data_IF_243835346054
#
_entry.id   IF_243835346054
#
_cell.length_a   1.000
_cell.length_b   1.000
_cell.length_c   1.000
_cell.angle_alpha   90.00
_cell.angle_beta   90.00
_cell.angle_gamma   90.00
#
_symmetry.space_group_name_H-M   'P 1'
#
loop_
_entity.id
_entity.type
_entity.pdbx_description
1 polymer ?
#
# COMPACT_ATOMS: atom_id res chain seq x y z
N UNK A 1 -18.77 7.08 8.71
CA UNK A 1 -19.28 8.35 8.36
C UNK A 1 -19.29 8.51 6.88
N UNK A 2 -19.48 8.86 6.02
CA UNK A 2 -19.26 9.18 4.20
C UNK A 2 -18.60 10.42 4.50
N UNK A 3 -16.84 10.35 3.68
CA UNK A 3 -15.82 11.35 3.63
C UNK A 3 -16.72 12.46 3.20
N UNK A 4 -17.39 12.61 2.26
CA UNK A 4 -18.10 13.66 1.56
C UNK A 4 -19.02 14.01 2.48
N UNK A 5 -19.91 13.85 3.68
CA UNK A 5 -20.39 14.08 4.24
C UNK A 5 -19.57 14.86 5.76
N UNK A 6 -18.50 14.63 6.05
CA UNK A 6 -16.94 15.11 6.83
C UNK A 6 -16.59 16.50 5.97
N UNK A 7 -16.37 16.64 4.86
CA UNK A 7 -15.97 17.97 3.81
C UNK A 7 -16.92 18.92 3.89
N UNK A 8 -18.51 18.36 3.67
CA UNK A 8 -19.41 19.35 3.84
C UNK A 8 -19.75 19.97 4.83
N UNK A 9 -19.35 18.90 6.24
CA UNK A 9 -19.56 19.91 7.28
C UNK A 9 -18.53 20.73 7.82
N UNK A 10 -17.00 20.56 7.22
CA UNK A 10 -16.09 21.54 7.15
C UNK A 10 -16.03 22.15 6.58
N UNK A 11 -16.73 22.75 5.36
CA UNK A 11 -17.35 23.94 4.74
C UNK A 11 -18.36 24.36 5.72
N UNK A 12 -19.21 23.97 5.61
CA UNK A 12 -19.95 25.01 6.98
C UNK A 12 -19.31 25.69 8.07
N UNK A 13 -18.61 25.01 8.81
CA UNK A 13 -17.80 25.35 9.51
C UNK A 13 -16.63 26.86 9.03
N UNK A 14 -16.14 26.37 7.89
CA UNK A 14 -15.35 27.35 6.98
C UNK A 14 -16.57 28.77 6.50
N UNK A 15 -17.50 28.59 6.18
CA UNK A 15 -18.74 29.27 6.22
C UNK A 15 -18.95 30.21 6.99
N UNK A 16 -19.23 29.85 8.36
CA UNK A 16 -19.97 30.18 9.72
C UNK A 16 -18.95 31.41 9.63
N UNK A 17 -17.45 30.42 9.92
CA UNK A 17 -16.10 31.60 10.25
C UNK A 17 -16.17 32.42 9.59
N UNK A 18 -15.95 32.72 7.76
CA UNK A 18 -16.61 33.71 6.75
C UNK A 18 -17.31 34.83 7.12
N UNK A 19 -18.56 34.01 7.45
CA UNK A 19 -19.33 35.00 7.68
C UNK A 19 -19.31 35.33 9.13
N UNK A 20 -18.69 34.74 9.90
CA UNK A 20 -18.86 35.83 11.48
C UNK A 20 -19.85 35.60 12.05
N UNK A 21 -20.56 34.68 11.95
CA UNK A 21 -21.38 34.02 13.09
C UNK A 21 -22.60 32.80 12.52
N UNK A 22 -22.92 31.66 13.54
CA UNK A 22 -23.19 30.55 12.91
C UNK A 22 -24.32 30.64 12.18
N UNK A 23 -25.24 29.93 11.50
CA UNK A 23 -25.66 29.78 10.36
C UNK A 23 -26.89 28.29 10.75
N UNK A 24 -28.20 29.15 11.77
CA UNK A 24 -29.37 27.70 12.34
C UNK A 24 -29.88 28.94 12.16
N UNK A 25 -30.36 29.67 11.45
CA UNK A 25 -32.16 30.35 11.17
C UNK A 25 -32.54 30.56 9.79
N UNK A 26 -33.69 30.78 9.17
CA UNK A 26 -34.41 30.96 8.15
C UNK A 26 -33.68 32.15 7.55
N UNK A 27 -33.38 33.41 8.67
CA UNK A 27 -32.88 34.89 8.35
C UNK A 27 -31.34 34.87 8.05
N UNK A 28 -30.70 34.12 9.00
CA UNK A 28 -29.16 33.73 8.43
C UNK A 28 -29.10 33.02 7.18
N UNK A 29 -29.93 32.29 6.62
CA UNK A 29 -29.28 31.93 5.29
C UNK A 29 -29.88 32.94 4.02
N UNK A 30 -30.83 34.09 4.36
CA UNK A 30 -31.08 35.47 3.76
C UNK A 30 -29.98 36.23 3.51
N UNK A 31 -29.27 36.65 5.00
CA UNK A 31 -28.14 37.31 4.91
C UNK A 31 -26.83 37.00 4.20
N UNK A 32 -26.62 35.87 4.59
CA UNK A 32 -25.74 34.64 4.35
C UNK A 32 -25.86 34.91 2.53
N UNK A 33 -27.06 34.54 1.85
CA UNK A 33 -27.48 35.01 0.41
C UNK A 33 -26.97 36.27 -0.30
N UNK A 34 -27.24 37.27 0.87
CA UNK A 34 -27.11 38.96 0.47
C UNK A 34 -25.28 38.72 0.07
N UNK A 35 -24.94 38.60 1.49
CA UNK A 35 -23.59 38.63 1.46
C UNK A 35 -22.31 37.95 0.18
N UNK A 36 -22.60 36.82 -0.11
CA UNK A 36 -22.34 35.79 -1.27
C UNK A 36 -22.39 36.43 -2.66
N UNK A 37 -23.99 37.01 -2.97
CA UNK A 37 -24.01 38.14 -3.58
C UNK A 37 -23.51 39.57 -4.00
N UNK A 38 -23.32 39.65 -2.98
CA UNK A 38 -22.40 41.19 -2.40
C UNK A 38 -20.89 40.64 -2.96
N UNK A 39 -20.59 39.41 -2.43
CA UNK A 39 -19.07 39.57 -2.46
C UNK A 39 -18.43 38.77 -3.73
N UNK A 40 -18.81 38.16 -4.35
CA UNK A 40 -18.92 37.02 -5.51
C UNK A 40 -19.48 37.84 -7.08
N UNK A 41 -20.41 38.07 -6.68
CA UNK A 41 -21.65 38.90 -7.73
C UNK A 41 -22.17 37.69 -8.67
N UNK A 42 -23.00 36.54 -7.70
CA UNK A 42 -23.18 35.21 -8.01
C UNK A 42 -24.50 34.95 -7.22
N UNK A 43 -25.66 34.70 -7.98
CA UNK A 43 -26.60 34.03 -6.64
C UNK A 43 -26.68 33.03 -6.09
N UNK A 44 -26.92 32.67 -5.07
CA UNK A 44 -27.65 31.67 -4.65
C UNK A 44 -28.49 31.80 -3.60
N UNK A 45 -29.44 30.72 -3.66
CA UNK A 45 -30.68 31.17 -3.04
C UNK A 45 -30.51 30.94 -1.70
N UNK A 46 -31.54 31.69 -0.02
CA UNK A 46 -31.75 31.13 0.86
C UNK A 46 -32.52 29.87 1.16
N UNK A 47 -33.16 29.48 0.06
CA UNK A 47 -34.05 27.94 0.65
C UNK A 47 -32.60 27.16 0.04
N UNK A 48 -31.70 26.95 -0.96
CA UNK A 48 -30.59 26.34 -1.52
C UNK A 48 -29.72 26.57 -0.19
N UNK A 49 -29.13 27.24 0.63
CA UNK A 49 -28.53 27.25 1.90
C UNK A 49 -29.07 27.16 3.01
N UNK A 50 -30.60 26.75 3.47
CA UNK A 50 -31.31 26.06 4.48
C UNK A 50 -31.13 24.75 4.45
N UNK A 51 -31.54 24.37 2.78
CA UNK A 51 -30.80 22.40 2.33
C UNK A 51 -29.72 22.18 3.12
N UNK A 52 -28.33 22.91 2.68
CA UNK A 52 -27.06 23.04 3.00
C UNK A 52 -26.81 23.03 4.18
N UNK A 53 -27.35 23.58 5.08
CA UNK A 53 -27.01 23.44 6.42
C UNK A 53 -28.04 22.85 7.66
N UNK A 54 -28.62 21.64 6.31
CA UNK A 54 -29.89 21.19 7.27
C UNK A 54 -31.24 21.28 7.73
N UNK A 55 -31.83 23.10 7.76
CA UNK A 55 -32.53 23.58 8.39
C UNK A 55 -34.22 22.90 7.56
N UNK A 56 -33.95 22.21 6.48
CA UNK A 56 -34.66 21.82 5.79
C UNK A 56 -34.62 20.38 4.73
N UNK A 57 -35.29 19.37 5.50
CA UNK A 57 -35.33 17.98 4.85
C UNK A 57 -35.21 18.19 3.26
N UNK A 58 -34.33 17.65 2.64
CA UNK A 58 -33.74 17.50 1.41
C UNK A 58 -33.53 16.22 1.02
N UNK A 59 -34.41 15.23 -0.02
CA UNK A 59 -33.69 14.55 -0.75
C UNK A 59 -32.52 14.45 -2.09
N UNK A 60 -32.49 15.59 -2.30
CA UNK A 60 -31.41 16.39 -3.48
C UNK A 60 -30.30 16.76 -2.43
N UNK A 61 -29.05 16.36 -2.97
CA UNK A 61 -28.02 17.33 -2.52
C UNK A 61 -27.97 18.73 -3.49
N UNK A 62 -26.80 19.44 -2.71
CA UNK A 62 -26.38 20.75 -3.58
C UNK A 62 -25.81 20.07 -4.78
N UNK A 63 -26.02 20.99 -6.74
CA UNK A 63 -25.37 20.82 -7.28
C UNK A 63 -24.13 21.14 -7.15
N UNK A 64 -23.24 20.96 -8.06
CA UNK A 64 -21.75 21.58 -8.15
C UNK A 64 -21.21 22.71 -8.39
N UNK A 65 -21.95 23.61 -9.43
CA UNK A 65 -22.39 24.88 -9.20
C UNK A 65 -22.66 25.49 -7.92
N UNK A 66 -23.23 25.16 -7.20
CA UNK A 66 -23.56 25.92 -5.73
C UNK A 66 -22.00 25.26 -4.54
N UNK A 67 -22.05 24.60 -4.81
CA UNK A 67 -21.14 23.53 -3.81
C UNK A 67 -19.30 24.70 -4.32
N UNK A 68 -19.29 25.06 -5.18
CA UNK A 68 -18.04 25.69 -5.82
C UNK A 68 -18.40 27.33 -5.88
N UNK A 69 -19.25 27.81 -5.41
CA UNK A 69 -20.09 29.19 -5.37
C UNK A 69 -19.58 29.16 -3.66
N UNK A 70 -19.86 28.20 -2.54
CA UNK A 70 -19.94 28.43 -1.38
C UNK A 70 -17.92 28.15 -1.22
N UNK A 71 -17.54 27.29 -2.30
CA UNK A 71 -15.69 27.39 -1.97
C UNK A 71 -15.38 28.49 -2.07
N UNK A 72 -16.19 29.21 -3.13
CA UNK A 72 -15.52 30.62 -3.55
C UNK A 72 -15.38 31.59 -2.66
N UNK A 73 -16.77 31.49 -2.07
CA UNK A 73 -17.19 32.59 -0.77
C UNK A 73 -16.34 31.98 0.15
N UNK A 74 -14.97 30.85 0.91
CA UNK A 74 -14.28 31.02 1.77
C UNK A 74 -12.84 31.08 1.04
N UNK A 75 -12.65 31.27 -0.20
CA UNK A 75 -11.57 32.01 -0.50
C UNK A 75 -10.61 30.68 -1.43
N UNK A 76 -11.76 29.74 -1.57
CA UNK A 76 -11.07 28.51 -2.65
C UNK A 76 -11.19 28.78 -3.92
N UNK A 77 -10.91 28.45 -4.85
CA UNK A 77 -11.31 28.18 -6.51
C UNK A 77 -12.46 27.94 -6.81
N UNK A 78 -12.94 26.49 -6.34
CA UNK A 78 -13.59 25.32 -6.25
C UNK A 78 -13.51 24.24 -5.29
N UNK A 79 -14.89 23.29 -5.44
CA UNK A 79 -14.62 22.34 -4.30
C UNK A 79 -13.73 21.49 -4.33
N UNK A 80 -12.81 21.17 -5.15
CA UNK A 80 -11.82 20.19 -5.87
C UNK A 80 -10.74 20.83 -5.14
N UNK A 81 -10.06 21.81 -4.96
CA UNK A 81 -9.27 22.95 -4.35
C UNK A 81 -9.58 23.30 -2.83
N UNK A 82 -10.78 23.55 -2.43
CA UNK A 82 -11.38 23.13 -0.97
C UNK A 82 -11.33 21.74 -0.11
N UNK A 83 -11.67 20.97 -1.20
CA UNK A 83 -11.34 19.51 -0.37
C UNK A 83 -9.96 19.31 -0.44
N UNK A 84 -8.94 19.71 -1.72
CA UNK A 84 -7.83 19.53 -1.61
C UNK A 84 -6.90 20.17 0.05
N UNK A 85 -7.00 21.58 0.35
CA UNK A 85 -7.03 22.47 0.94
C UNK A 85 -7.25 21.61 2.57
N UNK A 86 -8.57 21.38 2.75
CA UNK A 86 -9.21 20.56 4.15
C UNK A 86 -8.65 19.45 4.10
N UNK A 87 -8.09 18.11 2.86
CA UNK A 87 -7.03 16.97 3.21
C UNK A 87 -5.41 17.83 3.92
N UNK A 88 -5.68 18.67 3.36
CA UNK A 88 -4.24 19.99 3.81
C UNK A 88 -4.55 19.76 5.40
N UNK A 89 -5.54 20.66 5.97
CA UNK A 89 -5.22 20.86 7.50
C UNK A 89 -5.36 19.26 7.87
N UNK A 90 -6.58 18.39 7.46
CA UNK A 90 -6.54 17.09 8.04
C UNK A 90 -4.96 16.63 8.00
N UNK A 91 -4.17 16.10 7.21
CA UNK A 91 -2.74 16.09 7.33
C UNK A 91 -1.66 16.21 7.82
N UNK A 92 -1.73 17.79 8.36
CA UNK A 92 -1.11 18.55 9.44
C UNK A 92 -1.72 18.37 10.54
N UNK A 93 -2.83 18.06 10.82
CA UNK A 93 -3.12 18.39 11.95
C UNK A 93 -2.70 17.01 12.73
N UNK A 94 -2.88 15.71 11.50
CA UNK A 94 -2.87 14.35 11.92
C UNK A 94 -1.34 13.82 12.04
N UNK A 95 -0.21 14.94 11.87
CA UNK A 95 1.13 14.77 12.08
C UNK A 95 1.69 15.92 13.13
N UNK A 96 0.77 16.53 13.25
CA UNK A 96 1.36 18.03 14.22
C UNK A 96 0.46 17.29 15.60
N UNK A 97 0.69 16.55 16.58
CA UNK A 97 0.16 16.87 17.80
C UNK A 97 1.54 16.80 18.87
N UNK A 98 1.85 17.40 19.67
CA UNK A 98 2.20 17.49 20.47
C UNK A 98 1.83 16.23 21.69
N UNK A 99 2.80 15.26 21.87
CA UNK A 99 2.74 14.16 23.28
C UNK A 99 1.35 13.30 23.32
N UNK A 100 0.89 13.00 22.14
CA UNK A 100 0.10 12.37 22.04
C UNK A 100 0.32 10.98 22.64
N UNK A 101 -0.24 10.96 23.27
CA UNK A 101 -0.91 10.04 24.79
C UNK A 101 -1.35 8.44 23.13
N UNK A 102 -0.50 7.88 23.51
CA UNK A 102 -0.67 6.82 23.12
C UNK A 102 -1.29 5.78 22.21
N UNK A 103 -1.07 5.32 20.99
CA UNK A 103 -1.29 3.48 20.45
C UNK A 103 -2.29 3.77 18.91
N UNK A 104 -2.66 4.64 18.41
CA UNK A 104 -3.44 4.77 17.03
C UNK A 104 -2.38 5.23 15.68
N UNK A 105 -1.07 5.08 16.18
CA UNK A 105 -0.41 5.68 14.37
C UNK A 105 -0.97 4.18 13.42
N UNK A 106 -1.05 3.00 13.87
CA UNK A 106 -1.54 2.21 12.78
C UNK A 106 -3.22 2.00 12.33
N UNK A 107 -4.35 2.56 12.46
CA UNK A 107 -5.54 2.49 12.11
C UNK A 107 -5.35 3.59 11.29
N UNK A 108 -4.19 4.89 11.73
CA UNK A 108 -4.25 6.18 11.15
C UNK A 108 -3.81 5.63 9.46
N UNK A 109 -2.50 5.16 9.52
CA UNK A 109 -1.85 4.54 8.48
C UNK A 109 -2.56 3.67 7.37
N UNK A 110 -3.85 3.21 8.00
CA UNK A 110 -4.85 2.30 7.02
C UNK A 110 -5.58 2.65 6.41
N UNK A 111 -6.03 3.80 7.36
CA UNK A 111 -6.80 4.61 6.34
C UNK A 111 -6.41 6.01 4.96
N UNK A 112 -5.20 5.71 5.24
CA UNK A 112 -4.47 6.54 4.46
C UNK A 112 -4.42 5.66 3.33
N UNK A 113 -4.01 4.33 3.33
CA UNK A 113 -4.09 3.44 2.63
C UNK A 113 -5.11 2.93 2.41
N UNK A 114 -6.27 3.11 2.55
CA UNK A 114 -7.34 3.09 2.01
C UNK A 114 -7.88 4.26 1.17
N UNK A 115 -7.78 5.29 1.20
CA UNK A 115 -7.72 6.51 0.95
C UNK A 115 -7.20 6.52 -0.39
N UNK A 116 -5.85 6.54 -0.61
CA UNK A 116 -4.86 6.35 -1.66
C UNK A 116 -5.44 5.17 -2.62
N UNK A 117 -6.22 3.88 -2.14
CA UNK A 117 -6.82 2.50 -2.85
C UNK A 117 -7.67 2.66 -3.61
N UNK A 118 -8.48 4.01 -3.26
CA UNK A 118 -10.08 4.13 -3.72
C UNK A 118 -9.95 5.96 -4.28
N UNK A 119 -8.82 6.53 -4.46
CA UNK A 119 -8.97 7.84 -5.29
C UNK A 119 -7.85 8.05 -5.81
N UNK A 120 -7.28 8.10 -7.30
CA UNK A 120 -6.61 8.34 -8.12
C UNK A 120 -5.63 9.60 -7.99
N UNK A 121 -6.62 11.08 -7.85
CA UNK A 121 -6.00 12.03 -7.55
C UNK A 121 -5.28 12.13 -6.44
N UNK A 122 -6.06 11.20 -5.22
CA UNK A 122 -4.86 10.89 -3.69
C UNK A 122 -3.83 10.22 -3.63
N UNK A 123 -3.78 9.42 -4.81
CA UNK A 123 -2.36 8.81 -4.81
C UNK A 123 -1.28 9.38 -5.93
N UNK A 124 -1.89 10.57 -6.64
CA UNK A 124 -0.58 10.63 -7.63
C UNK A 124 -0.15 12.23 -6.47
N UNK A 125 -0.87 12.54 -5.52
CA UNK A 125 -0.70 14.26 -4.75
C UNK A 125 -0.04 13.59 -3.25
N UNK A 126 -0.39 12.79 -2.68
CA UNK A 126 -0.14 12.67 -1.43
C UNK A 126 1.41 12.62 -0.99
N UNK A 127 1.90 11.67 -1.69
CA UNK A 127 3.40 11.29 -1.35
C UNK A 127 4.21 12.93 -1.30
N UNK A 128 4.23 13.77 -1.82
CA UNK A 128 4.88 14.71 -2.13
C UNK A 128 4.78 15.11 -0.58
N UNK A 129 3.51 15.70 0.05
CA UNK A 129 3.10 16.28 1.58
C UNK A 129 3.29 14.86 2.50
N UNK A 130 2.65 13.91 2.12
CA UNK A 130 2.94 12.97 3.83
C UNK A 130 4.17 12.87 3.89
N UNK A 131 5.32 12.36 2.74
CA UNK A 131 6.82 11.99 3.12
C UNK A 131 7.76 12.96 3.84
N UNK A 132 7.03 14.20 4.00
CA UNK A 132 7.79 15.32 4.68
C UNK A 132 8.03 14.83 6.12
N UNK A 133 6.85 14.34 6.89
CA UNK A 133 6.89 13.86 7.79
C UNK A 133 7.71 12.61 8.24
N UNK A 134 8.38 12.61 9.59
CA UNK A 134 8.98 11.48 9.62
C UNK A 134 8.25 10.28 9.98
N UNK A 135 7.15 10.34 10.97
CA UNK A 135 6.24 9.50 11.53
C UNK A 135 5.81 8.77 10.21
N UNK A 136 5.02 9.40 9.26
CA UNK A 136 4.42 8.91 7.83
C UNK A 136 5.08 8.44 7.46
N UNK A 137 6.66 8.44 7.11
CA UNK A 137 7.80 7.34 6.49
C UNK A 137 7.71 6.52 7.32
N UNK A 138 7.96 6.21 8.73
CA UNK A 138 7.68 5.11 9.51
C UNK A 138 6.81 4.48 9.54
N UNK A 139 5.51 4.74 9.44
CA UNK A 139 4.19 4.10 9.61
C UNK A 139 3.87 4.00 8.48
N UNK A 140 3.72 4.67 7.27
CA UNK A 140 3.16 4.55 6.35
C UNK A 140 4.20 3.83 5.59
N UNK A 141 5.00 4.13 5.02
CA UNK A 141 6.39 3.75 4.20
C UNK A 141 6.76 2.13 4.49
N UNK A 142 7.62 2.64 5.88
CA UNK A 142 8.39 1.31 5.93
C UNK A 142 7.74 -0.20 6.67
N UNK A 143 6.56 0.27 7.54
CA UNK A 143 5.69 -0.81 8.33
C UNK A 143 4.60 -1.08 7.01
N UNK A 144 4.37 -0.30 6.20
CA UNK A 144 2.98 -0.35 5.41
C UNK A 144 3.06 -0.28 4.12
N UNK A 145 4.21 -1.16 3.64
CA UNK A 145 4.08 -0.80 1.63
C UNK A 145 3.16 -1.44 0.88
N UNK A 146 2.17 -0.73 0.29
CA UNK A 146 1.29 -1.62 -0.45
C UNK A 146 1.46 -2.12 -1.61
N UNK A 147 1.70 -3.53 -1.57
CA UNK A 147 2.36 -3.97 -2.62
C UNK A 147 1.14 -4.09 -3.87
N UNK A 148 -0.31 -4.27 -3.63
CA UNK A 148 -1.14 -3.61 -4.79
C UNK A 148 -0.80 -3.15 -5.20
N UNK A 149 -0.13 -1.59 -4.98
CA UNK A 149 0.04 -0.60 -5.99
C UNK A 149 1.42 -0.56 -6.55
N UNK A 150 2.43 -1.65 -6.56
CA UNK A 150 3.59 -1.26 -7.20
C UNK A 150 3.72 -1.72 -8.70
N UNK A 151 2.40 -1.23 -9.42
CA UNK A 151 2.36 -1.11 -10.86
C UNK A 151 1.99 0.23 -11.17
N UNK A 152 1.74 0.72 -9.99
CA UNK A 152 0.92 2.07 -10.13
C UNK A 152 1.87 3.74 -9.98
N UNK A 153 1.18 4.89 -10.04
CA UNK A 153 2.05 5.77 -9.54
C UNK A 153 2.60 5.92 -7.76
N UNK A 154 1.94 4.81 -7.03
CA UNK A 154 2.44 4.94 -6.22
C UNK A 154 3.93 4.51 -5.59
N UNK A 155 4.38 3.75 -6.64
CA UNK A 155 6.32 3.50 -6.86
C UNK A 155 6.94 4.81 -6.49
N UNK A 156 6.38 5.94 -7.11
CA UNK A 156 6.93 7.33 -7.10
C UNK A 156 7.49 7.56 -5.60
N UNK A 157 6.32 7.13 -4.93
CA UNK A 157 6.44 7.34 -3.05
C UNK A 157 7.65 6.45 -2.34
N UNK A 158 8.43 6.02 -3.61
CA UNK A 158 9.94 5.14 -2.76
C UNK A 158 10.86 6.10 -3.04
N UNK A 159 10.58 6.77 -4.48
CA UNK A 159 11.58 7.88 -5.10
C UNK A 159 11.50 8.80 -4.32
N UNK A 160 10.42 9.40 -3.73
CA UNK A 160 10.23 10.56 -2.67
C UNK A 160 10.50 10.45 -1.32
N UNK A 161 10.57 9.26 -0.98
CA UNK A 161 10.91 8.91 0.19
C UNK A 161 12.63 8.94 0.60
N UNK A 162 13.25 8.44 -0.50
CA UNK A 162 14.65 8.54 -0.96
C UNK A 162 15.43 10.36 -0.61
N UNK A 163 14.56 11.26 -0.86
CA UNK A 163 14.47 12.45 -0.83
C UNK A 163 14.89 12.81 0.79
N UNK A 164 14.43 12.16 1.44
CA UNK A 164 14.34 12.72 3.13
C UNK A 164 15.14 11.46 3.91
N UNK A 165 15.05 10.16 3.38
CA UNK A 165 16.04 9.24 4.29
C UNK A 165 16.75 8.49 3.21
N UNK A 166 18.41 9.28 3.37
CA UNK A 166 19.51 8.62 2.46
C UNK A 166 20.67 7.60 3.28
N UNK A 167 20.04 6.88 4.16
CA UNK A 167 20.83 6.04 4.65
C UNK A 167 20.82 4.38 4.22
N UNK A 168 22.16 3.25 4.35
CA UNK A 168 21.99 2.17 3.91
C UNK A 168 20.35 1.27 3.29
N UNK A 169 19.90 1.48 4.77
CA UNK A 169 18.77 0.80 5.24
C UNK A 169 17.39 1.07 4.26
N UNK A 170 17.72 2.71 4.29
CA UNK A 170 16.20 3.43 3.27
C UNK A 170 16.63 2.95 1.50
N UNK A 171 17.80 3.48 1.29
CA UNK A 171 17.90 3.14 0.30
C UNK A 171 17.81 1.23 -0.33
N UNK A 172 18.10 0.56 0.21
CA UNK A 172 17.69 -0.93 0.22
C UNK A 172 16.38 -1.50 -0.01
N UNK A 173 15.28 -0.69 1.07
CA UNK A 173 14.38 -0.74 0.94
C UNK A 173 13.08 -0.12 0.08
N UNK A 174 14.15 1.90 -0.50
CA UNK A 174 13.12 1.75 -1.39
C UNK A 174 13.27 1.57 -3.14
N UNK A 175 14.51 1.03 -3.15
CA UNK A 175 15.01 0.73 -4.36
C UNK A 175 14.58 -1.03 -4.59
N UNK A 176 14.83 -1.38 -3.24
CA UNK A 176 13.65 -3.21 -3.00
C UNK A 176 12.59 -3.01 -3.53
N UNK A 177 11.33 -2.08 -3.16
CA UNK A 177 10.60 -1.98 -4.03
C UNK A 177 9.99 -1.43 -4.98
N UNK A 178 10.98 -0.75 -5.91
CA UNK A 178 11.64 -0.28 -7.42
C UNK A 178 11.59 -1.51 -8.04
N UNK A 179 12.81 -1.80 -7.54
CA UNK A 179 13.10 -3.42 -8.19
C UNK A 179 11.87 -4.12 -8.27
N UNK A 180 11.33 -5.12 -7.36
CA UNK A 180 9.92 -5.25 -7.73
C UNK A 180 9.03 -4.90 -8.53
N UNK A 181 9.03 -4.13 -8.51
CA UNK A 181 7.59 -2.60 -9.62
C UNK A 181 8.43 -3.00 -10.91
N UNK A 182 9.59 -2.73 -10.96
CA UNK A 182 10.38 -3.21 -12.35
C UNK A 182 10.09 -4.26 -12.55
N UNK A 183 10.07 -5.33 -12.02
CA UNK A 183 10.53 -6.91 -12.41
C UNK A 183 8.89 -7.36 -12.53
N UNK A 184 7.77 -6.97 -11.45
CA UNK A 184 6.25 -7.44 -11.71
C UNK A 184 5.71 -6.77 -13.50
N UNK A 185 6.46 -5.60 -13.60
CA UNK A 185 5.81 -4.55 -14.75
C UNK A 185 7.03 -5.17 -16.02
N UNK A 186 8.07 -5.92 -16.04
CA UNK A 186 8.42 -6.50 -16.82
C UNK A 186 9.46 -5.13 -17.70
N UNK A 187 9.98 -4.13 -17.00
CA UNK A 187 10.35 -3.38 -16.87
C UNK A 187 12.46 -3.72 -16.95
N UNK A 188 13.23 -4.18 -18.26
CA UNK A 188 14.11 -4.36 -18.23
C UNK A 188 15.49 -3.67 -17.58
N UNK A 189 15.32 -2.15 -18.13
CA UNK A 189 15.42 -1.45 -17.88
C UNK A 189 16.07 -0.50 -16.39
N UNK A 190 14.76 -0.64 -15.95
CA UNK A 190 14.26 0.02 -14.32
C UNK A 190 14.72 -1.42 -13.56
N UNK A 191 14.78 -2.66 -13.93
CA UNK A 191 15.12 -3.88 -12.92
C UNK A 191 16.80 -3.72 -12.97
N UNK A 192 17.23 -3.51 -13.89
CA UNK A 192 19.11 -3.43 -14.05
C UNK A 192 19.36 -2.22 -12.99
N UNK A 193 18.88 -1.13 -13.51
CA UNK A 193 19.33 0.37 -12.90
C UNK A 193 18.90 -0.12 -10.99
N UNK A 194 17.97 -0.31 -10.99
CA UNK A 194 17.18 -0.58 -9.49
C UNK A 194 18.58 -2.29 -8.66
N UNK A 195 18.24 -3.15 -9.08
CA UNK A 195 19.46 -3.72 -8.91
C UNK A 195 20.85 -3.34 -9.02
N UNK A 196 21.66 -2.66 -9.34
CA UNK A 196 22.94 -1.74 -9.53
C UNK A 196 22.66 -0.93 -8.36
N UNK A 197 21.88 -0.32 -7.98
CA UNK A 197 21.43 0.77 -6.63
C UNK A 197 21.67 -0.40 -5.29
N UNK A 198 20.85 -1.36 -5.26
CA UNK A 198 21.01 -2.55 -4.24
C UNK A 198 22.37 -2.92 -3.99
N UNK A 199 22.78 -3.22 -5.04
CA UNK A 199 24.05 -4.52 -5.48
C UNK A 199 25.42 -3.42 -4.46
N UNK A 200 25.34 -2.38 -5.06
CA UNK A 200 26.27 -0.80 -4.31
C UNK A 200 26.01 -0.50 -3.08
N UNK A 201 24.73 -0.79 -3.00
CA UNK A 201 24.75 -0.31 -1.17
C UNK A 201 25.10 -1.43 -0.34
N UNK A 202 25.68 -1.15 1.03
CA UNK A 202 26.58 -1.87 1.74
C UNK A 202 25.61 -2.19 2.72
N UNK A 203 25.70 -3.17 3.44
CA UNK A 203 24.83 -4.10 4.70
C UNK A 203 25.32 -3.93 5.63
N UNK A 204 25.41 -2.90 6.45
CA UNK A 204 25.63 -2.47 7.95
C UNK A 204 24.98 -3.63 8.73
N UNK A 205 25.80 -3.67 9.99
CA UNK A 205 25.28 -4.68 11.10
C UNK A 205 24.16 -4.04 11.84
N UNK A 206 23.79 -2.84 11.66
CA UNK A 206 22.24 -2.13 12.52
C UNK A 206 21.62 -2.36 11.19
N UNK A 207 21.20 -2.49 9.93
CA UNK A 207 20.19 -2.62 9.15
C UNK A 207 18.81 -3.55 9.94
N UNK A 208 17.53 -2.91 9.77
CA UNK A 208 16.62 -3.92 9.97
C UNK A 208 16.39 -5.18 8.82
N UNK A 209 15.62 -5.89 9.99
CA UNK A 209 16.10 -7.53 9.02
C UNK A 209 15.47 -7.26 7.66
N UNK A 210 14.58 -6.93 7.34
CA UNK A 210 13.23 -6.66 6.04
C UNK A 210 14.16 -6.09 5.07
N UNK A 211 14.68 -4.54 5.43
CA UNK A 211 15.92 -4.40 4.15
C UNK A 211 16.85 -5.38 3.92
N UNK A 212 17.23 -5.77 5.09
CA UNK A 212 18.30 -7.17 4.95
C UNK A 212 18.24 -8.09 4.07
N UNK A 213 16.45 -8.77 4.37
CA UNK A 213 16.25 -9.87 3.74
C UNK A 213 15.80 -9.37 2.19
N UNK A 214 15.30 -7.82 1.51
CA UNK A 214 14.99 -7.33 0.29
C UNK A 214 16.51 -7.68 -0.27
N UNK A 215 17.33 -7.12 0.17
CA UNK A 215 18.89 -6.85 -0.55
C UNK A 215 19.22 -8.46 -0.52
N UNK A 216 19.19 -8.98 0.25
CA UNK A 216 19.31 -10.80 -0.62
C UNK A 216 18.51 -11.25 -1.89
N UNK A 217 16.94 -11.11 -1.52
CA UNK A 217 15.99 -11.85 -2.32
C UNK A 217 16.55 -10.75 -3.69
N UNK A 218 16.57 -9.87 -3.42
CA UNK A 218 16.56 -8.90 -5.21
C UNK A 218 17.75 -9.42 -5.37
N UNK A 219 18.85 -9.81 -5.13
CA UNK A 219 19.98 -10.06 -5.60
C UNK A 219 19.97 -11.36 -6.19
N UNK A 220 19.25 -12.38 -5.70
CA UNK A 220 19.15 -13.99 -5.98
C UNK A 220 18.25 -14.16 -6.92
N UNK A 221 17.62 -12.95 -7.24
CA UNK A 221 16.15 -13.01 -8.35
C UNK A 221 16.96 -12.80 -9.69
N UNK A 222 17.62 -11.01 -9.20
CA UNK A 222 18.76 -10.74 -10.68
C UNK A 222 19.28 -11.26 -10.90
N UNK A 223 19.97 -12.24 -10.20
CA UNK A 223 21.06 -13.01 -10.70
C UNK A 223 20.71 -14.58 -11.39
N UNK A 224 18.88 -15.14 -11.10
CA UNK A 224 18.29 -16.29 -11.79
C UNK A 224 17.64 -15.95 -13.36
N UNK A 225 17.35 -14.65 -12.94
CA UNK A 225 17.04 -13.23 -13.94
C UNK A 225 18.00 -13.53 -15.32
N UNK A 226 19.15 -13.17 -14.64
CA UNK A 226 19.84 -12.79 -15.90
C UNK A 226 20.80 -14.11 -16.10
N UNK A 227 20.45 -15.56 -15.34
CA UNK A 227 21.17 -17.20 -15.50
C UNK A 227 22.59 -16.49 -15.02
N UNK A 228 23.15 -15.52 -14.28
CA UNK A 228 24.34 -15.43 -13.80
C UNK A 228 24.55 -16.15 -12.40
N UNK A 229 24.95 -17.70 -12.81
CA UNK A 229 24.92 -18.76 -11.48
C UNK A 229 26.01 -18.69 -10.59
N UNK A 230 27.20 -18.11 -11.26
CA UNK A 230 28.35 -17.58 -9.99
C UNK A 230 27.58 -16.43 -8.82
N UNK A 231 27.11 -15.39 -9.37
CA UNK A 231 26.44 -14.62 -8.36
C UNK A 231 25.31 -15.23 -7.42
N UNK A 232 24.67 -15.86 -8.02
CA UNK A 232 23.55 -16.65 -7.49
C UNK A 232 24.34 -17.58 -6.32
N UNK A 233 25.22 -18.29 -6.97
CA UNK A 233 25.60 -18.95 -6.01
C UNK A 233 26.55 -18.26 -4.37
N UNK A 234 27.58 -17.65 -5.32
CA UNK A 234 28.15 -16.42 -4.11
C UNK A 234 26.66 -15.83 -3.33
N UNK A 235 26.32 -15.44 -3.82
CA UNK A 235 25.01 -14.78 -2.86
C UNK A 235 24.27 -15.73 -1.85
N UNK A 236 23.64 -16.58 -2.91
CA UNK A 236 23.23 -17.43 -1.42
C UNK A 236 23.87 -17.88 -0.41
N UNK A 237 25.15 -18.01 -0.69
CA UNK A 237 26.73 -19.03 0.53
C UNK A 237 26.45 -17.50 1.40
N UNK A 238 26.48 -16.53 1.14
CA UNK A 238 26.57 -15.30 2.01
C UNK A 238 25.31 -14.86 2.75
N UNK A 239 24.11 -15.06 2.22
CA UNK A 239 23.10 -14.95 2.49
C UNK A 239 22.43 -16.09 4.11
N UNK A 240 23.14 -17.44 3.68
CA UNK A 240 23.42 -18.16 4.73
C UNK A 240 23.96 -18.22 5.89
N UNK A 241 24.66 -16.90 5.45
CA UNK A 241 25.70 -16.82 7.00
C UNK A 241 25.37 -15.26 7.49
N UNK A 242 25.12 -14.63 7.03
CA UNK A 242 24.37 -13.02 6.85
C UNK A 242 22.97 -13.53 8.07
N UNK A 243 22.31 -14.19 7.40
CA UNK A 243 20.94 -14.49 8.24
C UNK A 243 20.39 -14.80 9.70
N UNK A 244 22.15 -15.45 10.27
CA UNK A 244 21.83 -15.99 11.39
C UNK A 244 22.12 -14.87 12.57
N UNK A 245 22.55 -13.58 12.07
CA UNK A 245 22.63 -12.67 12.61
C UNK A 245 21.29 -12.19 12.98
N UNK A 246 20.26 -12.22 12.00
CA UNK A 246 18.72 -11.61 12.16
C UNK A 246 18.35 -12.80 12.79
N UNK A 247 17.85 -13.66 13.42
CA UNK A 247 17.48 -14.70 14.45
C UNK A 247 16.59 -13.54 15.21
N UNK A 248 17.51 -13.25 16.10
CA UNK A 248 17.12 -12.80 17.15
C UNK A 248 15.98 -11.56 17.01
N UNK A 249 16.81 -10.72 15.72
CA UNK A 249 15.28 -9.71 15.02
C UNK A 249 13.89 -10.33 14.58
N UNK A 250 14.25 -11.22 13.75
CA UNK A 250 12.75 -12.02 13.68
C UNK A 250 12.08 -12.57 14.36
N UNK A 251 12.69 -13.04 15.35
CA UNK A 251 11.66 -13.48 16.44
C UNK A 251 10.80 -12.74 17.19
N UNK A 252 11.18 -10.68 17.20
CA UNK A 252 10.54 -9.94 17.32
C UNK A 252 9.62 -8.93 16.08
N UNK A 253 9.71 -9.56 14.79
CA UNK A 253 9.41 -9.12 13.48
C UNK A 253 7.86 -9.79 13.42
N UNK A 254 7.41 -9.24 12.53
CA UNK A 254 6.19 -10.23 11.50
C UNK A 254 5.94 -10.58 10.40
N UNK A 255 7.47 -10.16 10.25
CA UNK A 255 8.27 -10.71 8.46
C UNK A 255 9.67 -11.19 9.02
N UNK A 256 9.84 -12.36 8.85
CA UNK A 256 11.60 -12.82 9.39
C UNK A 256 12.58 -12.29 8.09
N UNK A 257 13.39 -12.45 8.25
CA UNK A 257 14.27 -12.71 7.16
C UNK A 257 14.51 -13.26 6.25
N UNK A 258 13.92 -14.83 6.60
CA UNK A 258 13.34 -15.62 5.94
C UNK A 258 12.04 -15.94 4.56
N UNK A 259 11.32 -14.96 5.36
CA UNK A 259 9.97 -14.28 4.90
C UNK A 259 10.73 -13.69 3.64
N UNK A 260 11.01 -12.54 4.03
CA UNK A 260 11.66 -11.48 2.92
C UNK A 260 12.13 -11.95 1.62
N UNK A 261 12.94 -13.08 1.53
CA UNK A 261 14.25 -13.63 0.88
C UNK A 261 13.49 -14.22 -0.14
N UNK A 262 12.13 -15.20 0.33
CA UNK A 262 11.09 -15.99 -0.38
C UNK A 262 10.22 -15.58 -0.96
N UNK A 263 10.21 -14.24 -1.00
CA UNK A 263 8.72 -13.25 -1.00
C UNK A 263 9.74 -13.30 -2.63
N UNK A 264 11.34 -12.96 -2.90
CA UNK A 264 11.38 -12.98 -3.78
C UNK A 264 11.77 -14.45 -4.90
N UNK A 265 12.55 -14.89 -4.42
CA UNK A 265 12.88 -16.11 -4.87
C UNK A 265 11.63 -17.23 -5.26
N UNK A 266 10.11 -16.93 -4.85
CA UNK A 266 9.71 -17.68 -5.86
C UNK A 266 8.88 -17.69 -7.08
N UNK A 267 9.72 -16.30 -7.40
CA UNK A 267 9.49 -15.70 -8.90
C UNK A 267 10.85 -17.07 -9.92
N UNK A 268 11.86 -17.58 -9.22
CA UNK A 268 12.66 -18.39 -9.85
C UNK A 268 12.56 -19.81 -9.93
N UNK A 269 13.50 -20.79 -10.54
CA UNK A 269 12.89 -21.69 -10.38
C UNK A 269 13.73 -22.54 -9.49
N UNK A 270 14.53 -22.05 -8.56
CA UNK A 270 15.51 -22.29 -6.86
C UNK A 270 15.11 -23.15 -6.15
N UNK A 271 14.11 -24.58 -6.29
CA UNK A 271 13.73 -25.19 -6.09
C UNK A 271 14.13 -25.95 -4.42
N UNK A 272 15.46 -25.85 -4.80
CA UNK A 272 16.16 -26.27 -3.25
C UNK A 272 16.96 -25.00 -2.23
N UNK A 273 16.57 -23.75 -2.85
CA UNK A 273 16.74 -23.01 -1.78
C UNK A 273 15.72 -22.18 -1.66
N UNK A 274 14.24 -22.27 -2.32
CA UNK A 274 13.21 -21.98 -1.62
C UNK A 274 13.08 -23.20 -0.36
N UNK A 275 12.85 -24.28 -0.81
CA UNK A 275 12.91 -25.43 0.58
C UNK A 275 13.88 -25.48 2.01
N UNK A 276 14.82 -24.48 1.64
CA UNK A 276 15.59 -24.41 2.70
C UNK A 276 15.47 -23.24 4.16
N UNK A 277 14.66 -22.26 2.91
CA UNK A 277 14.29 -20.67 3.42
C UNK A 277 13.05 -21.25 4.72
N UNK A 278 12.46 -22.23 3.92
CA UNK A 278 10.92 -22.58 4.64
C UNK A 278 11.16 -22.86 5.58
N UNK A 279 12.28 -24.64 5.40
CA UNK A 279 12.81 -25.46 6.55
C UNK A 279 13.38 -24.54 7.89
N UNK A 280 14.20 -23.33 7.22
CA UNK A 280 14.97 -22.58 8.53
C UNK A 280 14.31 -21.17 8.40
N UNK A 281 13.00 -21.28 8.45
CA UNK A 281 12.54 -20.14 8.80
C UNK A 281 12.28 -19.71 10.22
N UNK A 282 12.68 -18.15 10.63
CA UNK A 282 12.28 -17.86 12.11
C UNK A 282 10.83 -17.70 12.51
N UNK A 283 10.49 -18.42 12.74
CA UNK A 283 9.22 -18.18 13.53
C UNK A 283 9.41 -16.67 14.91
N UNK A 284 7.90 -15.74 14.67
CA UNK A 284 8.08 -14.99 15.50
C UNK A 284 7.97 -15.41 16.93
N UNK A 285 7.92 -15.40 18.35
CA UNK A 285 8.11 -15.28 19.50
C UNK A 285 7.61 -14.34 20.13
N UNK A 286 7.85 -13.14 19.98
CA UNK A 286 7.40 -12.52 20.71
C UNK A 286 6.19 -11.62 20.53
N UNK A 287 5.13 -11.24 21.60
CA UNK A 287 4.14 -11.23 21.25
C UNK A 287 3.53 -9.73 22.26
N UNK A 288 4.39 -8.91 21.73
CA UNK A 288 4.15 -7.43 22.17
C UNK A 288 3.59 -6.94 21.38
N UNK A 289 2.21 -6.97 22.31
CA UNK A 289 0.71 -6.14 20.97
C UNK A 289 1.41 -4.76 20.68
N UNK A 290 2.03 -4.14 21.62
CA UNK A 290 2.13 -2.22 20.81
C UNK A 290 3.19 -2.63 19.92
N UNK A 291 3.94 -3.48 19.70
CA UNK A 291 4.83 -3.70 18.68
C UNK A 291 4.33 -4.46 16.83
N UNK A 292 3.33 -5.19 17.66
CA UNK A 292 2.26 -6.07 16.23
C UNK A 292 1.12 -5.78 16.53
N UNK A 293 0.44 -4.79 15.82
CA UNK A 293 -1.78 -5.43 16.03
C UNK A 293 -1.56 -6.75 15.27
N UNK A 294 -2.83 -7.44 15.93
CA UNK A 294 -3.52 -8.91 15.17
C UNK A 294 -3.50 -8.76 14.50
N UNK A 295 -4.40 -7.89 13.71
CA UNK A 295 -4.88 -7.72 12.26
C UNK A 295 -3.50 -8.02 11.37
N UNK A 296 -2.92 -7.48 11.78
CA UNK A 296 -1.11 -7.37 10.95
C UNK A 296 -0.50 -8.45 10.85
N UNK A 297 -0.41 -9.42 11.92
CA UNK A 297 0.26 -10.40 11.99
C UNK A 297 -0.55 -11.45 11.28
N UNK A 298 -2.01 -10.99 11.43
CA UNK A 298 -3.24 -12.61 10.74
C UNK A 298 -2.71 -11.96 8.90
N UNK A 299 -2.39 -11.02 8.80
CA UNK A 299 -2.26 -10.71 6.96
C UNK A 299 -0.51 -11.44 6.59
N UNK A 300 0.10 -11.26 7.66
CA UNK A 300 1.52 -11.48 7.54
C UNK A 300 1.76 -13.52 7.77
N UNK A 301 0.88 -13.98 8.55
CA UNK A 301 0.60 -15.54 8.45
C UNK A 301 -0.38 -16.03 7.18
N UNK A 302 -1.26 -15.54 6.66
CA UNK A 302 -1.93 -15.31 6.02
C UNK A 302 -0.56 -15.57 4.41
N UNK A 303 0.00 -14.17 4.09
CA UNK A 303 1.23 -14.05 3.07
C UNK A 303 2.01 -14.92 3.42
N UNK A 304 2.31 -15.53 4.43
CA UNK A 304 4.01 -16.53 4.53
C UNK A 304 3.02 -18.10 4.06
N UNK A 305 1.99 -18.61 4.23
CA UNK A 305 1.14 -19.58 3.98
C UNK A 305 1.29 -19.56 2.66
N UNK A 306 0.62 -18.60 1.79
CA UNK A 306 0.70 -18.10 0.14
C UNK A 306 1.92 -18.49 -0.05
N UNK A 307 2.83 -18.36 0.41
CA UNK A 307 4.49 -18.18 -0.70
C UNK A 307 4.73 -19.77 -0.26
N UNK A 308 5.00 -19.82 0.84
CA UNK A 308 5.28 -21.40 1.20
C UNK A 308 4.33 -22.24 0.17
N UNK A 309 2.97 -22.13 -0.18
CA UNK A 309 1.85 -23.08 -1.10
C UNK A 309 2.63 -22.61 -2.47
N UNK A 310 3.10 -21.26 -2.90
CA UNK A 310 3.62 -21.46 -4.17
C UNK A 310 4.78 -21.93 -4.53
N UNK A 311 6.22 -22.01 -3.70
CA UNK A 311 7.05 -22.57 -3.22
C UNK A 311 6.73 -24.00 -3.26
N UNK A 312 5.79 -24.88 -2.69
CA UNK A 312 5.85 -26.22 -2.93
C UNK A 312 5.06 -26.48 -3.74
N UNK A 313 3.88 -25.62 -4.29
CA UNK A 313 3.92 -25.58 -5.93
C UNK A 313 5.01 -26.34 -7.19
N UNK A 314 5.77 -25.06 -6.94
CA UNK A 314 7.49 -25.59 -7.98
C UNK A 314 8.10 -27.10 -7.83
N UNK A 315 8.13 -27.14 -6.70
CA UNK A 315 8.58 -28.14 -5.94
C UNK A 315 7.66 -29.55 -6.53
N UNK A 316 6.59 -29.57 -7.03
CA UNK A 316 5.53 -30.44 -6.71
C UNK A 316 5.00 -31.37 -6.04
N UNK A 317 5.24 -30.58 -4.75
CA UNK A 317 4.82 -31.19 -3.27
C UNK A 317 3.18 -30.81 -3.11
N UNK A 318 2.26 -31.73 -3.95
CA UNK A 318 0.76 -31.32 -4.28
C UNK A 318 0.66 -31.13 -2.47
N UNK A 319 0.96 -31.81 -1.64
CA UNK A 319 0.41 -32.63 -0.51
C UNK A 319 0.69 -30.95 0.79
N UNK A 320 1.77 -30.64 0.28
CA UNK A 320 2.30 -29.34 0.79
C UNK A 320 1.89 -28.27 0.26
N UNK A 321 1.76 -28.20 -0.44
CA UNK A 321 0.57 -27.11 -1.29
C UNK A 321 -0.83 -27.19 -0.77
N UNK A 322 -0.91 -27.95 -0.87
CA UNK A 322 -2.60 -28.00 -0.29
C UNK A 322 -2.88 -27.71 0.99
N UNK A 323 -1.97 -28.39 2.17
CA UNK A 323 -1.85 -28.18 3.36
C UNK A 323 -1.65 -26.27 3.48
N UNK A 324 -1.14 -25.97 3.07
CA UNK A 324 -0.57 -24.48 2.75
C UNK A 324 -2.04 -23.63 2.40
N UNK A 325 -2.18 -23.80 1.47
CA UNK A 325 -3.56 -23.19 0.60
C UNK A 325 -5.27 -23.52 1.91
N UNK A 326 -5.09 -24.81 2.22
CA UNK A 326 -6.28 -24.92 3.05
C UNK A 326 -6.46 -24.57 4.05
N UNK A 327 -5.18 -23.44 5.17
CA UNK A 327 -4.77 -22.52 6.15
C UNK A 327 -5.38 -21.02 5.46
N UNK A 328 -5.14 -20.68 4.22
CA UNK A 328 -5.28 -19.27 3.62
C UNK A 328 -6.91 -19.05 4.08
N UNK A 329 -7.08 -17.77 4.42
CA UNK A 329 -8.48 -17.48 4.20
C UNK A 329 -8.01 -15.75 3.62
N UNK A 330 -7.81 -15.49 2.28
CA UNK A 330 -7.81 -14.52 1.68
C UNK A 330 -8.39 -12.81 2.28
N UNK A 331 -9.67 -13.08 3.06
CA UNK A 331 -10.25 -11.54 3.32
C UNK A 331 -9.37 -11.43 4.97
N UNK A 332 -8.15 -12.30 4.93
CA UNK A 332 -7.57 -11.63 6.38
C UNK A 332 -6.42 -11.14 5.62
N UNK A 333 -6.24 -10.86 4.50
CA UNK A 333 -5.12 -9.93 3.65
C UNK A 333 -5.71 -8.44 3.64
N UNK A 334 -4.61 -7.76 4.45
CA UNK A 334 -4.68 -6.43 4.89
C UNK A 334 -4.64 -5.09 3.77
N UNK A 335 -5.45 -3.93 3.73
CA UNK A 335 -5.31 -3.21 2.42
C UNK A 335 -3.77 -3.08 1.70
N UNK A 336 -4.11 -3.42 0.94
CA UNK A 336 -2.37 -3.19 -0.18
C UNK A 336 -1.78 -4.25 -0.41
N UNK A 337 -2.29 -5.40 0.10
CA UNK A 337 -1.81 -6.63 0.50
C UNK A 337 -2.48 -7.83 -0.63
N UNK A 338 -3.96 -7.32 -0.87
CA UNK A 338 -4.67 -8.27 -1.05
C UNK A 338 -4.95 -8.74 -2.40
N UNK A 339 -4.54 -7.91 -3.19
CA UNK A 339 -4.31 -8.66 -4.45
C UNK A 339 -3.26 -9.43 -4.90
N UNK A 340 -2.30 -8.92 -4.39
CA UNK A 340 -0.96 -9.34 -4.81
C UNK A 340 -0.72 -10.71 -3.94
N UNK A 341 -1.31 -11.07 -3.01
CA UNK A 341 -0.78 -12.32 -2.24
C UNK A 341 -2.65 -13.09 -2.94
N UNK A 342 -3.27 -12.66 -3.37
CA UNK A 342 -4.56 -13.24 -3.72
C UNK A 342 -4.03 -13.28 -5.05
N UNK A 343 -3.64 -13.13 -5.64
CA UNK A 343 -2.49 -13.16 -6.87
C UNK A 343 -2.05 -14.95 -7.22
N UNK A 344 -1.15 -14.79 -6.27
CA UNK A 344 -0.35 -15.78 -5.86
C UNK A 344 -0.77 -17.33 -5.35
N UNK A 345 -1.88 -16.92 -4.39
CA UNK A 345 -2.56 -17.72 -3.84
C UNK A 345 -3.48 -18.58 -5.34
N UNK A 346 -4.20 -17.71 -5.96
CA UNK A 346 -5.17 -18.36 -7.19
C UNK A 346 -4.06 -19.17 -7.97
N UNK A 347 -2.79 -18.96 -8.62
CA UNK A 347 -2.29 -19.60 -9.43
C UNK A 347 -1.78 -20.37 -8.70
N UNK A 348 -1.18 -20.78 -7.43
CA UNK A 348 -1.10 -22.32 -6.71
C UNK A 348 -2.15 -22.84 -6.66
N UNK A 349 -3.65 -22.57 -6.27
CA UNK A 349 -4.56 -23.20 -6.54
C UNK A 349 -5.10 -23.79 -7.96
N UNK A 350 -4.74 -22.92 -9.04
CA UNK A 350 -4.96 -23.36 -10.45
C UNK A 350 -3.79 -24.81 -10.70
N UNK A 351 -2.70 -24.50 -10.09
CA UNK A 351 -1.73 -25.05 -10.71
C UNK A 351 -1.81 -26.45 -9.74
N UNK A 352 -2.27 -26.69 -8.53
CA UNK A 352 -2.56 -27.74 -7.74
C UNK A 352 -3.65 -28.46 -8.08
N UNK A 353 -4.84 -28.04 -8.48
CA UNK A 353 -6.30 -28.42 -8.64
C UNK A 353 -6.22 -29.61 -10.13
N UNK A 354 -6.63 -30.29 -9.93
CA UNK A 354 -6.88 -30.98 -11.62
C UNK A 354 -8.19 -30.50 -12.16
N UNK A 355 -8.44 -29.51 -11.89
CA UNK A 355 -9.25 -28.84 -12.73
C UNK A 355 -8.69 -28.04 -13.53
N UNK A 356 -8.18 -27.95 -15.00
CA UNK A 356 -7.53 -27.14 -15.81
C UNK A 356 -8.14 -25.80 -16.29
N UNK A 357 -9.43 -26.02 -16.06
CA UNK A 357 -10.41 -25.06 -16.80
C UNK A 357 -11.24 -24.47 -15.23
N UNK A 358 -11.14 -23.50 -14.44
CA UNK A 358 -11.92 -22.71 -13.37
C UNK A 358 -12.38 -21.21 -13.90
N UNK A 359 -13.07 -21.25 -14.76
CA UNK A 359 -13.11 -19.87 -15.66
C UNK A 359 -13.30 -18.79 -14.50
N UNK A 360 -14.22 -18.83 -13.47
CA UNK A 360 -14.51 -17.98 -12.59
C UNK A 360 -13.15 -17.20 -11.74
N UNK A 361 -12.17 -18.74 -11.21
CA UNK A 361 -11.04 -17.96 -10.84
C UNK A 361 -10.05 -17.30 -12.32
N UNK A 362 -10.01 -17.87 -13.22
CA UNK A 362 -9.11 -17.41 -14.59
C UNK A 362 -9.71 -15.83 -14.36
N UNK A 363 -11.02 -15.23 -14.57
CA UNK A 363 -11.56 -14.36 -14.53
C UNK A 363 -11.19 -12.83 -13.49
N UNK A 364 -11.40 -13.81 -12.49
CA UNK A 364 -10.80 -13.00 -10.61
C UNK A 364 -9.72 -12.81 -10.90
N UNK A 365 -8.17 -13.74 -11.18
CA UNK A 365 -6.98 -13.61 -11.63
C UNK A 365 -6.72 -12.36 -12.78
N UNK A 366 -7.69 -11.75 -13.51
CA UNK A 366 -7.61 -11.20 -14.85
C UNK A 366 -7.52 -9.49 -14.54
N UNK A 367 -8.94 -9.61 -13.50
CA UNK A 367 -9.54 -8.67 -13.07
C UNK A 367 -7.94 -8.29 -11.61
N UNK A 368 -7.79 -8.73 -10.70
CA UNK A 368 -6.94 -8.39 -10.09
C UNK A 368 -5.53 -8.25 -10.39
N UNK A 369 -5.08 -8.66 -11.64
CA UNK A 369 -4.09 -8.56 -12.46
C UNK A 369 -3.70 -6.67 -13.58
N UNK A 370 -5.00 -6.86 -13.87
CA UNK A 370 -5.10 -5.74 -14.63
C UNK A 370 -5.43 -4.18 -13.62
N UNK A 371 -5.93 -4.63 -12.44
CA UNK A 371 -5.88 -3.41 -11.12
C UNK A 371 -4.56 -3.47 -10.73
N UNK A 372 -3.65 -4.38 -10.54
CA UNK A 372 -2.39 -3.97 -10.01
C UNK A 372 -1.35 -3.68 -11.09
N UNK A 373 -1.46 -4.34 -12.18
CA UNK A 373 -0.41 -3.20 -13.64
C UNK A 373 0.28 -4.36 -13.34
N UNK A 374 0.28 -5.60 -13.20
CA UNK A 374 1.19 -6.84 -13.04
C UNK A 374 1.53 -7.60 -14.23
N UNK A 375 1.84 -7.25 -14.91
CA UNK A 375 2.08 -7.71 -16.54
C UNK A 375 2.77 -8.96 -16.62
N UNK A 376 3.95 -8.73 -15.61
CA UNK A 376 4.67 -10.76 -14.97
C UNK A 376 3.56 -11.89 -15.42
N UNK A 377 2.26 -11.56 -14.68
CA UNK A 377 1.75 -12.18 -14.51
C UNK A 377 0.08 -12.47 -15.55
N UNK A 378 -0.11 -11.77 -16.15
CA UNK A 378 -0.26 -11.39 -17.45
C UNK A 378 0.17 -12.94 -18.40
N UNK A 379 1.53 -12.77 -18.65
CA UNK A 379 1.71 -13.76 -19.50
C UNK A 379 1.69 -14.99 -18.62
N UNK A 380 1.93 -15.17 -17.55
CA UNK A 380 1.89 -16.33 -16.95
C UNK A 380 0.48 -17.02 -16.64
N UNK A 381 -0.53 -16.30 -16.40
CA UNK A 381 -2.27 -16.43 -17.11
C UNK A 381 -1.97 -17.32 -18.24
N UNK A 382 -1.78 -16.33 -19.56
CA UNK A 382 -1.34 -16.53 -20.65
C UNK A 382 -1.34 -18.25 -21.18
N UNK A 383 0.09 -18.60 -20.47
CA UNK A 383 0.87 -19.94 -20.37
C UNK A 383 -0.35 -20.85 -19.63
N UNK A 384 -1.30 -20.27 -18.59
CA UNK A 384 -1.94 -21.64 -18.12
C UNK A 384 -2.86 -21.73 -19.17
N UNK A 385 -3.68 -20.73 -20.10
CA UNK A 385 -4.64 -20.74 -21.01
C UNK A 385 -4.32 -21.38 -22.02
N UNK A 386 -3.44 -21.35 -22.68
CA UNK A 386 -2.94 -22.16 -23.62
C UNK A 386 -2.02 -22.73 -22.98
N UNK A 387 -1.57 -23.90 -22.73
CA UNK A 387 -0.81 -24.96 -22.19
C UNK A 387 0.45 -24.84 -22.49
N UNK A 388 1.12 -23.86 -22.78
CA UNK A 388 2.99 -23.79 -22.83
C UNK A 388 3.21 -24.03 -21.88
#
# INVERSE_FOLDING_TARGET
>A
MNKNQEILSHLQKKIEKHFGKSVSTATDCEELSNIIKKNLNENISAQTLRRFFALVKSNSGLGKYNLNLLCKFCGFADLESFTNAYSEEELKDFFVLEECQTKNYWERSEQICMQISESAEFMVSTHNRLLKFPLARKYFMEHHPMRDLLGTVYTQYFSVYLKFNRTNEAKIFAYGFLFHSAFLQQNEELIELYFQKIYDTQLDDDIHVIPAGLKYGILLLYADFTRNEPLFKSTFSEMKKTRLQYIKASQSSVCSFEYTVLESLIFTNRIDEMKYLIENNTLQKSKDLDFVPTNRKKTHDEAWNILCATAYCKMNDKQKTSYHLNKVNVENLGIGWKKYYSILYYFALLQNSEIKNNEEMISRLKKMIDETYFTYFEDKLQDFQFGK
#
